data_IF_080614295595
#
_entry.id   IF_080614295595
#
_cell.length_a   1.000
_cell.length_b   1.000
_cell.length_c   1.000
_cell.angle_alpha   90.00
_cell.angle_beta   90.00
_cell.angle_gamma   90.00
#
_symmetry.space_group_name_H-M   'P 1'
#
loop_
_entity.id
_entity.type
_entity.pdbx_description
1 polymer ?
#
# COMPACT_ATOMS: atom_id res chain seq x y z
N UNK A 1 10.68 26.62 30.80
CA UNK A 1 10.43 26.91 29.82
C UNK A 1 11.37 26.57 28.48
N UNK A 2 10.30 25.33 27.59
CA UNK A 2 11.36 24.84 26.54
C UNK A 2 10.87 25.60 25.39
N UNK A 3 11.48 25.89 24.54
CA UNK A 3 11.80 26.94 23.13
C UNK A 3 10.45 25.70 22.33
N UNK A 4 9.61 26.45 22.16
CA UNK A 4 8.26 26.05 21.22
C UNK A 4 9.29 26.41 19.52
N UNK A 5 9.25 25.08 18.64
CA UNK A 5 10.16 25.12 17.44
C UNK A 5 8.77 25.52 16.43
N UNK A 6 8.40 26.27 15.12
CA UNK A 6 7.20 26.35 14.63
C UNK A 6 7.36 25.53 13.74
N UNK A 7 6.92 24.78 13.23
CA UNK A 7 6.66 23.63 12.09
C UNK A 7 8.20 23.53 12.03
N UNK A 8 8.98 22.60 12.70
CA UNK A 8 10.14 22.14 12.62
C UNK A 8 10.58 21.17 11.32
N UNK A 9 11.77 21.09 10.88
CA UNK A 9 12.00 19.72 9.82
C UNK A 9 12.84 18.87 10.88
N UNK A 10 12.70 17.47 10.55
CA UNK A 10 13.05 16.29 11.44
C UNK A 10 13.95 16.02 10.35
N UNK A 11 15.41 15.92 10.97
CA UNK A 11 16.07 15.37 10.43
C UNK A 11 17.32 14.69 10.94
N UNK A 12 18.00 13.56 10.98
CA UNK A 12 18.50 12.94 11.74
C UNK A 12 19.68 12.18 11.00
N UNK A 13 21.09 11.90 11.71
CA UNK A 13 22.68 11.44 11.41
C UNK A 13 22.59 10.29 11.67
N UNK A 14 22.95 9.23 10.09
CA UNK A 14 23.27 7.96 10.48
C UNK A 14 24.51 7.77 11.01
N UNK A 15 25.16 6.88 11.96
CA UNK A 15 26.41 6.97 12.41
C UNK A 15 26.83 5.52 12.51
N UNK A 16 27.72 5.31 12.48
CA UNK A 16 28.91 3.70 12.36
C UNK A 16 29.85 3.88 13.03
N UNK A 17 30.07 3.57 14.46
CA UNK A 17 30.90 3.31 15.55
C UNK A 17 31.69 2.20 15.79
N UNK A 18 33.00 1.49 15.70
CA UNK A 18 33.70 0.67 16.05
C UNK A 18 34.36 0.45 17.88
N UNK A 19 34.61 -0.85 18.51
CA UNK A 19 35.12 -0.65 19.12
C UNK A 19 36.56 -0.03 19.41
N UNK A 20 37.22 0.55 18.51
CA UNK A 20 38.35 1.20 18.50
C UNK A 20 38.11 2.79 18.52
N UNK A 21 37.32 2.99 18.91
CA UNK A 21 37.16 4.56 18.75
C UNK A 21 36.55 5.18 16.95
N UNK A 22 36.54 4.87 16.10
CA UNK A 22 36.92 4.97 14.85
C UNK A 22 34.90 5.51 15.27
N UNK A 23 34.31 6.22 14.67
CA UNK A 23 32.56 6.76 14.37
C UNK A 23 33.27 7.93 13.05
N UNK A 24 32.04 7.47 12.18
CA UNK A 24 32.05 7.87 10.75
C UNK A 24 30.36 8.15 10.72
N UNK A 25 29.84 9.22 10.01
CA UNK A 25 28.68 9.13 9.44
C UNK A 25 28.27 8.66 7.89
N UNK A 26 26.77 8.47 8.19
CA UNK A 26 26.83 7.91 6.82
C UNK A 26 25.46 9.15 6.09
N UNK A 27 25.54 10.16 6.37
CA UNK A 27 24.92 11.11 5.88
C UNK A 27 23.53 11.17 6.53
N UNK A 28 22.62 12.38 6.33
CA UNK A 28 21.54 12.80 7.20
C UNK A 28 20.04 12.24 5.96
N UNK A 29 19.27 12.06 7.15
CA UNK A 29 17.65 11.76 6.50
C UNK A 29 16.86 12.76 6.72
N UNK A 30 15.71 12.53 6.08
CA UNK A 30 14.51 13.98 6.17
C UNK A 30 13.35 12.98 6.62
N UNK A 31 13.06 12.60 7.61
CA UNK A 31 11.74 12.03 8.13
C UNK A 31 10.83 13.23 8.32
N UNK A 32 10.70 14.37 8.00
CA UNK A 32 9.45 15.56 8.79
C UNK A 32 8.23 14.90 8.44
N UNK A 33 7.89 14.23 6.91
CA UNK A 33 6.61 13.81 6.72
C UNK A 33 5.93 12.09 7.67
N UNK A 34 5.73 12.87 8.90
CA UNK A 34 5.06 11.66 9.95
C UNK A 34 3.26 11.94 10.35
N UNK A 35 3.11 11.21 11.14
CA UNK A 35 1.88 10.92 11.60
C UNK A 35 1.86 10.92 13.00
N UNK A 36 1.16 11.93 14.06
CA UNK A 36 1.67 11.50 15.09
C UNK A 36 2.90 11.15 15.98
N UNK A 37 4.30 11.57 15.35
CA UNK A 37 5.32 10.91 15.64
C UNK A 37 5.73 9.76 15.03
N UNK A 38 5.11 8.89 14.02
CA UNK A 38 5.60 8.18 13.79
C UNK A 38 5.54 8.39 11.87
N UNK A 39 6.92 8.33 11.89
CA UNK A 39 7.42 7.88 10.25
C UNK A 39 6.75 7.33 9.49
N UNK A 40 6.42 8.59 8.51
CA UNK A 40 5.68 8.16 6.91
C UNK A 40 6.04 7.90 5.38
N UNK A 41 7.04 9.16 5.60
CA UNK A 41 7.88 9.09 4.35
C UNK A 41 9.32 9.53 4.95
N UNK A 42 10.00 8.76 4.03
CA UNK A 42 11.66 8.76 4.87
C UNK A 42 12.59 9.61 3.25
N UNK A 43 13.19 10.23 3.26
CA UNK A 43 14.38 10.40 2.33
C UNK A 43 15.71 10.88 2.67
N UNK A 44 16.71 9.99 1.47
CA UNK A 44 18.15 11.07 1.54
C UNK A 44 18.86 11.49 0.43
N UNK A 45 19.81 12.12 0.41
CA UNK A 45 19.75 13.01 1.36
C UNK A 45 18.80 14.16 1.39
N UNK A 46 18.74 14.84 2.93
CA UNK A 46 17.97 15.60 3.24
C UNK A 46 18.04 17.02 2.41
N UNK A 47 17.13 17.76 1.62
CA UNK A 47 17.29 18.16 0.67
C UNK A 47 16.87 19.85 1.38
N UNK A 48 17.27 20.91 0.72
CA UNK A 48 17.71 22.06 1.49
C UNK A 48 18.12 22.91 1.92
N UNK A 49 19.61 21.96 2.46
CA UNK A 49 20.68 21.85 3.58
C UNK A 49 22.14 22.13 2.49
N UNK A 50 22.59 23.21 3.07
CA UNK A 50 23.77 23.83 2.04
C UNK A 50 24.51 22.81 2.61
N UNK A 51 26.15 23.01 1.57
CA UNK A 51 27.28 22.04 2.24
C UNK A 51 27.62 22.27 3.70
N UNK A 52 27.99 23.63 4.22
CA UNK A 52 28.52 23.82 5.23
C UNK A 52 27.32 23.77 6.64
N UNK A 53 25.78 23.63 6.32
CA UNK A 53 25.14 23.29 7.35
C UNK A 53 24.87 21.92 7.56
N UNK A 54 25.09 20.91 6.64
CA UNK A 54 25.18 19.93 6.62
C UNK A 54 26.59 19.48 7.28
N UNK A 55 27.84 20.01 6.96
CA UNK A 55 28.65 19.36 7.33
C UNK A 55 28.63 19.50 8.94
N UNK A 56 28.02 21.19 9.42
CA UNK A 56 28.61 21.00 10.77
C UNK A 56 27.44 20.22 11.05
N UNK A 57 25.72 19.90 10.78
CA UNK A 57 25.21 18.41 11.33
C UNK A 57 25.67 17.53 11.73
N UNK A 58 26.78 16.82 10.90
CA UNK A 58 27.28 15.39 10.35
C UNK A 58 28.31 15.16 11.64
N UNK A 59 29.06 16.62 11.70
CA UNK A 59 30.09 16.70 12.58
C UNK A 59 29.35 16.70 14.35
N UNK A 60 28.61 17.49 14.17
CA UNK A 60 28.19 17.24 15.39
C UNK A 60 27.75 15.94 16.31
N UNK A 61 26.69 15.36 14.91
CA UNK A 61 26.57 13.93 15.08
C UNK A 61 27.50 12.79 15.40
N UNK A 62 28.67 12.67 14.99
CA UNK A 62 29.85 12.13 14.94
C UNK A 62 30.05 12.85 16.26
N UNK A 63 30.69 13.69 16.46
CA UNK A 63 30.82 14.10 18.00
C UNK A 63 29.96 13.30 19.22
N UNK A 64 28.93 13.68 18.93
CA UNK A 64 28.19 12.67 20.36
C UNK A 64 28.33 11.26 20.01
N UNK A 65 28.65 10.71 18.97
CA UNK A 65 28.89 9.32 19.13
C UNK A 65 29.95 9.09 19.57
N UNK A 66 30.85 9.91 19.31
CA UNK A 66 32.72 9.95 19.89
C UNK A 66 32.64 10.22 21.39
N UNK A 67 31.73 11.05 22.01
CA UNK A 67 31.83 11.21 23.53
C UNK A 67 31.27 9.94 23.94
N UNK A 68 31.09 9.63 24.02
CA UNK A 68 30.27 8.29 24.24
C UNK A 68 30.77 7.23 24.15
N UNK A 69 31.89 7.01 23.43
CA UNK A 69 32.35 5.61 22.71
C UNK A 69 31.51 4.97 22.23
N UNK A 70 30.45 5.40 21.46
CA UNK A 70 29.59 4.59 20.56
C UNK A 70 29.88 3.60 19.51
N UNK A 71 29.44 2.49 19.49
CA UNK A 71 29.77 1.50 18.61
C UNK A 71 28.59 0.80 17.72
N UNK A 72 28.92 0.13 16.72
CA UNK A 72 27.58 -0.30 16.00
C UNK A 72 26.81 0.73 15.63
N UNK A 73 25.55 0.58 14.65
CA UNK A 73 24.57 1.70 14.15
C UNK A 73 24.13 2.23 15.25
N UNK A 74 24.04 3.42 14.79
CA UNK A 74 22.82 4.67 15.47
C UNK A 74 22.76 5.51 14.72
N UNK A 75 21.46 6.62 15.63
CA UNK A 75 21.02 7.59 14.74
C UNK A 75 20.80 8.86 15.69
N UNK A 76 21.19 9.83 15.39
CA UNK A 76 21.55 11.11 16.26
C UNK A 76 20.52 12.12 15.42
N UNK A 77 19.03 12.67 16.34
CA UNK A 77 17.71 13.29 15.76
C UNK A 77 18.23 14.63 15.76
N UNK A 78 17.56 15.43 15.15
CA UNK A 78 17.66 17.05 14.84
C UNK A 78 15.85 17.78 14.82
N UNK A 79 15.87 18.33 15.67
CA UNK A 79 15.22 19.28 14.62
C UNK A 79 15.91 20.43 14.04
N UNK A 80 15.33 20.96 12.92
CA UNK A 80 15.56 22.04 12.31
C UNK A 80 14.42 22.80 12.10
N UNK A 81 14.89 24.34 12.43
CA UNK A 81 13.96 25.78 12.62
C UNK A 81 14.04 26.13 10.93
N UNK A 82 12.93 27.41 11.10
CA UNK A 82 12.84 28.08 9.75
C UNK A 82 14.29 28.44 9.12
N UNK A 83 14.82 29.22 10.74
CA UNK A 83 16.41 30.32 10.23
C UNK A 83 17.33 29.27 10.04
N UNK A 84 17.10 27.65 9.97
CA UNK A 84 18.62 26.82 9.78
C UNK A 84 19.16 26.18 10.97
N UNK A 85 18.74 26.72 12.24
CA UNK A 85 19.54 26.24 13.30
C UNK A 85 19.00 25.03 13.71
N UNK A 86 19.67 23.99 14.28
CA UNK A 86 19.27 22.77 14.45
C UNK A 86 19.29 22.45 16.17
N UNK A 87 18.94 21.39 16.47
CA UNK A 87 18.69 21.17 17.73
C UNK A 87 18.70 20.09 18.16
N UNK A 88 19.78 19.26 18.36
CA UNK A 88 19.52 17.77 19.05
C UNK A 88 18.58 17.26 19.99
N UNK A 89 17.60 16.25 19.06
CA UNK A 89 16.35 16.05 20.32
C UNK A 89 17.10 14.90 21.04
N UNK A 90 17.46 13.33 20.43
CA UNK A 90 17.75 12.12 20.96
C UNK A 90 18.83 11.39 20.49
N UNK A 91 19.11 10.37 20.77
CA UNK A 91 19.74 9.40 19.89
C UNK A 91 19.03 7.68 20.20
N UNK A 92 19.39 7.49 19.04
CA UNK A 92 18.35 5.98 18.68
C UNK A 92 19.28 4.98 18.63
N UNK A 93 20.05 4.23 20.00
CA UNK A 93 21.02 3.56 20.04
C UNK A 93 20.92 2.12 19.55
N UNK A 94 20.15 2.02 17.91
CA UNK A 94 19.98 1.32 17.18
C UNK A 94 19.46 1.35 15.69
N UNK A 95 19.79 0.40 15.06
CA UNK A 95 19.46 0.45 13.38
C UNK A 95 17.84 1.33 13.59
N UNK A 96 18.10 2.39 12.49
CA UNK A 96 16.69 2.62 12.05
C UNK A 96 15.77 2.09 10.88
N UNK A 97 14.12 1.97 11.05
CA UNK A 97 13.62 1.34 10.29
C UNK A 97 14.04 1.78 8.53
N UNK A 98 14.03 2.58 8.39
CA UNK A 98 14.56 3.93 7.59
C UNK A 98 15.91 3.89 6.92
N UNK A 99 16.71 3.28 7.26
CA UNK A 99 18.13 2.98 7.08
C UNK A 99 18.19 2.79 5.66
N UNK A 100 17.36 1.93 4.93
CA UNK A 100 17.56 1.10 3.73
C UNK A 100 17.62 2.75 2.52
N UNK A 101 17.36 3.94 2.85
CA UNK A 101 17.45 5.16 2.25
C UNK A 101 18.86 5.93 2.15
N UNK A 102 19.56 5.62 3.25
CA UNK A 102 20.98 5.67 3.69
C UNK A 102 22.22 4.62 3.09
N UNK A 103 21.58 3.25 2.88
CA UNK A 103 22.29 2.46 2.01
C UNK A 103 21.92 2.59 0.57
N UNK A 104 21.08 2.48 -0.08
CA UNK A 104 20.99 3.19 -1.59
C UNK A 104 21.62 4.40 -2.09
N UNK A 105 21.47 5.22 -1.02
CA UNK A 105 22.67 6.45 -1.16
C UNK A 105 24.04 6.49 -1.44
N UNK A 106 24.94 5.47 -0.34
CA UNK A 106 25.61 5.23 -0.23
C UNK A 106 26.52 4.02 -0.32
N UNK A 107 25.50 3.38 -0.88
CA UNK A 107 26.08 1.74 -0.87
C UNK A 107 26.84 0.73 -0.13
N UNK A 108 26.36 1.65 1.03
CA UNK A 108 26.97 0.35 2.31
C UNK A 108 25.65 -0.29 2.83
N UNK A 109 26.22 -1.54 2.92
CA UNK A 109 24.96 -2.25 3.63
C UNK A 109 25.32 -2.35 5.67
N UNK A 110 24.58 -1.73 5.77
CA UNK A 110 24.66 -1.10 7.02
C UNK A 110 24.65 -2.23 8.15
N UNK A 111 23.50 -3.02 7.74
CA UNK A 111 23.37 -4.32 8.76
C UNK A 111 24.96 -5.60 8.62
N UNK A 112 25.25 -5.76 7.29
CA UNK A 112 26.63 -6.17 7.49
C UNK A 112 27.43 -5.82 7.96
N UNK A 113 28.04 -4.08 8.20
CA UNK A 113 28.91 -3.66 9.06
C UNK A 113 28.19 -3.58 10.73
N UNK A 114 27.20 -3.35 11.05
CA UNK A 114 26.88 -4.03 12.51
C UNK A 114 27.24 -5.51 12.77
N UNK A 115 27.40 -6.12 11.93
CA UNK A 115 27.40 -7.60 11.95
C UNK A 115 29.30 -7.59 12.22
N UNK A 116 30.01 -7.22 11.42
CA UNK A 116 31.32 -6.92 11.18
C UNK A 116 31.54 -6.06 12.50
N UNK A 117 31.21 -4.89 13.30
CA UNK A 117 31.62 -4.69 14.40
C UNK A 117 31.71 -5.33 15.85
N UNK A 118 30.00 -5.85 15.82
CA UNK A 118 30.26 -7.05 16.89
C UNK A 118 30.88 -7.74 16.83
N UNK A 119 31.25 -8.35 15.69
CA UNK A 119 32.55 -9.58 15.86
C UNK A 119 33.99 -8.93 15.74
N UNK A 120 33.64 -7.59 16.29
CA UNK A 120 35.47 -6.92 16.43
C UNK A 120 35.87 -6.70 15.45
N UNK A 121 35.60 -6.26 14.41
CA UNK A 121 36.29 -5.81 13.12
C UNK A 121 36.29 -4.21 13.29
N UNK A 122 37.58 -3.95 13.02
CA UNK A 122 37.15 -2.12 12.62
C UNK A 122 36.11 -1.96 11.63
N UNK A 123 36.00 -0.77 11.37
CA UNK A 123 35.60 -0.05 10.24
C UNK A 123 35.78 -0.47 8.55
N UNK A 124 35.45 -0.70 8.03
CA UNK A 124 36.06 -0.92 6.74
C UNK A 124 36.14 0.29 6.10
N UNK A 125 36.27 1.68 5.68
CA UNK A 125 36.08 2.37 5.27
C UNK A 125 36.40 4.19 6.30
N UNK A 126 37.05 5.21 5.90
CA UNK A 126 37.33 5.91 6.33
C UNK A 126 36.31 7.37 6.28
N UNK A 127 35.94 8.10 7.08
CA UNK A 127 35.09 9.22 6.29
C UNK A 127 34.91 10.07 5.23
N UNK A 128 36.25 10.32 4.39
CA UNK A 128 36.52 11.05 3.09
C UNK A 128 35.89 9.83 2.37
N UNK A 129 36.15 8.76 2.16
CA UNK A 129 35.90 7.58 1.62
C UNK A 129 33.88 7.43 0.78
N UNK A 130 33.59 7.92 2.01
CA UNK A 130 31.72 7.62 2.01
C UNK A 130 31.02 8.68 0.88
N UNK A 131 30.82 8.56 -0.09
CA UNK A 131 30.11 8.97 -0.72
C UNK A 131 28.52 9.63 -1.14
N UNK A 132 27.63 9.94 -0.77
CA UNK A 132 26.00 10.34 -1.30
C UNK A 132 25.35 10.13 -2.58
N UNK A 133 25.47 9.36 -3.46
CA UNK A 133 25.54 9.66 -4.77
C UNK A 133 23.43 9.49 -5.09
N UNK A 134 22.86 10.12 -5.59
CA UNK A 134 21.56 10.61 -6.38
C UNK A 134 20.62 10.88 -4.65
N UNK A 135 19.27 10.33 -4.76
CA UNK A 135 18.59 9.90 -4.60
C UNK A 135 17.43 9.00 -3.75
N UNK A 136 17.34 8.63 -2.81
CA UNK A 136 16.69 7.32 -2.01
C UNK A 136 15.21 7.88 -1.36
N UNK A 137 13.94 7.43 -1.37
CA UNK A 137 12.69 7.36 -0.57
C UNK A 137 12.15 6.88 -0.33
N UNK A 138 11.67 6.84 0.44
CA UNK A 138 11.29 5.38 1.46
C UNK A 138 9.45 5.61 1.51
N UNK A 139 8.76 5.30 1.30
CA UNK A 139 7.35 5.37 1.94
C UNK A 139 6.78 3.45 2.88
N UNK A 140 6.77 4.00 4.06
CA UNK A 140 5.90 2.56 4.97
C UNK A 140 4.63 2.61 3.98
N UNK A 141 4.37 0.92 4.10
CA UNK A 141 2.89 0.61 3.89
C UNK A 141 2.25 0.26 5.33
N UNK A 142 1.30 0.82 5.71
CA UNK A 142 0.90 0.51 7.30
C UNK A 142 -0.90 -0.31 6.33
N UNK A 143 -1.30 -1.28 7.54
CA UNK A 143 -2.66 -1.89 7.84
C UNK A 143 -3.56 -0.67 8.78
N UNK A 144 -3.27 0.48 7.83
CA UNK A 144 -4.04 1.42 8.52
C UNK A 144 -5.64 2.05 7.83
N UNK A 145 -6.51 2.91 8.16
CA UNK A 145 -7.20 3.71 7.60
C UNK A 145 -7.04 5.42 8.03
N UNK A 146 -6.27 5.75 6.87
CA UNK A 146 -5.91 7.47 6.84
C UNK A 146 -6.96 8.25 6.88
N UNK A 147 -8.41 7.86 6.63
CA UNK A 147 -9.74 8.40 6.12
C UNK A 147 -10.41 8.58 7.73
N UNK A 148 -10.35 7.51 8.56
CA UNK A 148 -10.44 7.50 9.43
C UNK A 148 -9.65 7.66 11.03
N UNK A 149 -8.41 8.53 10.87
CA UNK A 149 -7.77 9.33 11.28
C UNK A 149 -5.99 7.91 12.04
N UNK A 150 -6.17 7.21 10.78
CA UNK A 150 -5.08 6.13 11.11
C UNK A 150 -5.31 5.17 11.67
N UNK A 151 -6.55 4.52 12.08
CA UNK A 151 -7.11 3.40 13.02
C UNK A 151 -6.46 2.39 12.54
N UNK A 152 -5.91 1.46 13.37
CA UNK A 152 -4.91 0.22 12.71
C UNK A 152 -6.32 -0.62 12.32
N UNK A 153 -6.13 -1.54 11.04
CA UNK A 153 -6.90 -2.74 10.29
C UNK A 153 -6.24 -3.71 10.03
N UNK A 154 -6.32 -4.94 11.44
CA UNK A 154 -5.76 -6.47 11.71
C UNK A 154 -7.56 -6.74 10.96
N UNK A 155 -6.49 -8.12 10.22
CA UNK A 155 -7.28 -8.82 9.38
C UNK A 155 -6.62 -9.45 8.48
N UNK A 156 -7.61 -10.44 7.51
CA UNK A 156 -6.87 -11.37 6.73
C UNK A 156 -6.50 -10.19 5.25
N UNK A 157 -5.52 -10.58 4.87
CA UNK A 157 -4.83 -10.35 3.67
C UNK A 157 -5.06 -11.71 2.73
N UNK A 158 -6.10 -11.20 1.38
CA UNK A 158 -6.33 -11.80 0.97
C UNK A 158 -5.62 -12.23 -0.54
N UNK A 159 -5.02 -11.05 -1.25
CA UNK A 159 -4.59 -10.85 -2.20
C UNK A 159 -3.39 -9.56 -1.98
N UNK A 160 -2.10 -10.18 -2.32
CA UNK A 160 -0.86 -8.78 -2.38
C UNK A 160 -0.34 -9.25 -3.92
N UNK A 161 -0.28 -8.03 -4.25
CA UNK A 161 0.83 -7.61 -5.76
C UNK A 161 2.16 -6.99 -5.43
N UNK A 162 3.14 -7.03 -5.24
CA UNK A 162 4.07 -5.78 -5.22
C UNK A 162 4.86 -6.39 -6.65
N UNK A 163 4.84 -4.93 -7.46
CA UNK A 163 5.79 -5.21 -8.76
C UNK A 163 7.09 -5.80 -8.73
N UNK A 164 7.82 -6.18 -9.83
CA UNK A 164 9.18 -6.45 -9.64
C UNK A 164 9.82 -5.07 -10.34
N UNK A 165 10.15 -3.86 -10.01
CA UNK A 165 10.84 -2.77 -10.66
C UNK A 165 12.54 -2.49 -10.12
N UNK A 166 13.50 -2.50 -11.33
CA UNK A 166 14.69 -2.42 -10.96
C UNK A 166 15.49 -1.26 -10.12
N UNK A 167 14.69 -0.05 -9.83
CA UNK A 167 14.96 1.19 -9.33
C UNK A 167 14.29 0.58 -7.66
N UNK A 168 13.00 -0.02 -7.38
CA UNK A 168 12.65 -0.43 -6.19
C UNK A 168 13.01 -1.34 -5.23
N UNK A 169 13.74 -0.95 -4.10
CA UNK A 169 14.04 -1.92 -2.96
C UNK A 169 12.31 -2.33 -2.13
N UNK A 170 12.23 -3.58 -1.97
CA UNK A 170 10.98 -3.89 -1.24
C UNK A 170 11.93 -5.03 -0.16
N UNK A 171 11.35 -4.36 1.07
CA UNK A 171 11.39 -4.99 2.76
C UNK A 171 10.27 -5.19 2.99
N UNK A 172 9.86 -6.47 2.61
CA UNK A 172 8.04 -7.07 3.29
C UNK A 172 8.45 -8.04 3.68
N UNK A 173 7.68 -7.75 4.69
CA UNK A 173 7.21 -9.69 5.25
C UNK A 173 6.43 -10.41 4.90
N UNK A 174 5.48 -10.07 4.01
CA UNK A 174 3.99 -10.39 2.77
C UNK A 174 4.67 -11.18 1.73
N UNK A 175 4.56 -12.48 1.66
CA UNK A 175 4.74 -13.27 0.74
C UNK A 175 3.63 -13.97 -0.44
N UNK A 176 2.24 -14.29 0.80
CA UNK A 176 1.27 -14.64 0.38
C UNK A 176 0.20 -14.32 1.03
N UNK A 177 -0.80 -15.22 0.72
CA UNK A 177 -2.53 -14.34 2.12
C UNK A 177 -1.89 -14.93 3.33
N UNK A 178 -2.00 -13.55 4.00
CA UNK A 178 -1.61 -14.02 5.87
C UNK A 178 -2.70 -13.03 6.32
N UNK A 179 -2.87 -12.95 7.81
CA UNK A 179 -3.31 -13.07 9.27
C UNK A 179 -2.40 -11.22 9.35
N UNK A 180 -2.94 -10.58 9.52
CA UNK A 180 -2.54 -9.23 10.36
C UNK A 180 -2.76 -8.97 11.45
N UNK A 181 -2.67 -9.52 12.45
CA UNK A 181 -2.61 -9.60 14.10
C UNK A 181 -2.64 -8.27 14.53
N UNK A 182 -2.99 -7.78 15.52
CA UNK A 182 -3.38 -6.53 16.58
C UNK A 182 -2.23 -6.54 17.46
N UNK A 183 -1.62 -7.42 17.51
CA UNK A 183 0.19 -7.54 18.93
C UNK A 183 0.97 -6.95 18.41
N UNK A 184 0.94 -6.50 17.24
CA UNK A 184 2.39 -6.43 16.46
C UNK A 184 1.85 -4.80 15.72
N UNK A 185 2.95 -4.32 15.67
CA UNK A 185 3.13 -2.94 14.41
C UNK A 185 2.61 -3.17 13.26
N UNK A 186 1.29 -2.42 12.19
CA UNK A 186 0.74 -2.57 11.49
C UNK A 186 1.51 -2.34 10.53
N UNK A 187 2.94 -2.30 10.18
CA UNK A 187 3.50 -2.09 9.02
C UNK A 187 3.65 -3.38 8.08
N UNK A 188 3.44 -3.51 6.76
CA UNK A 188 3.22 -4.55 5.68
C UNK A 188 4.37 -4.19 5.01
N UNK A 189 4.86 -3.53 4.74
CA UNK A 189 6.60 -3.29 3.51
C UNK A 189 6.50 -1.96 3.65
N UNK A 190 7.91 -1.85 3.58
CA UNK A 190 8.89 -0.51 3.09
C UNK A 190 9.05 -0.59 1.73
N UNK A 191 8.83 0.56 0.86
CA UNK A 191 8.85 0.74 -0.25
C UNK A 191 9.97 1.91 -0.54
N UNK A 192 11.11 1.36 -1.26
CA UNK A 192 12.53 2.12 -1.47
C UNK A 192 12.35 2.52 -3.30
N UNK A 193 12.52 3.79 -2.99
CA UNK A 193 12.84 4.21 -4.53
C UNK A 193 14.39 4.74 -4.28
N UNK A 194 14.97 4.57 -5.78
CA UNK A 194 16.28 5.32 -5.79
C UNK A 194 16.47 6.03 -7.27
N UNK A 195 16.66 7.03 -7.44
CA UNK A 195 17.28 7.57 -8.84
C UNK A 195 18.41 8.78 -8.47
N UNK A 196 18.85 9.47 -9.72
CA UNK A 196 19.45 10.39 -10.02
C UNK A 196 19.18 11.37 -9.59
N UNK A 197 18.33 11.78 -8.93
CA UNK A 197 17.88 13.08 -8.12
C UNK A 197 15.95 13.16 -8.11
N UNK A 198 15.40 13.55 -6.77
CA UNK A 198 14.21 13.32 -5.79
C UNK A 198 13.26 13.50 -7.04
N UNK A 199 13.48 14.18 -7.34
CA UNK A 199 12.05 13.91 -8.40
C UNK A 199 11.75 12.68 -9.44
N UNK A 200 12.60 12.64 -10.00
CA UNK A 200 12.52 11.00 -10.58
C UNK A 200 12.25 9.90 -9.34
N UNK A 201 12.90 10.07 -8.30
CA UNK A 201 13.04 9.14 -7.44
C UNK A 201 11.51 8.76 -6.86
N UNK A 202 10.81 10.14 -6.56
CA UNK A 202 9.28 10.26 -6.15
C UNK A 202 8.55 9.70 -7.34
N UNK A 203 8.79 9.88 -8.56
CA UNK A 203 8.23 9.37 -10.21
C UNK A 203 8.35 8.00 -9.83
N UNK A 204 9.39 7.04 -9.78
CA UNK A 204 9.66 6.02 -9.24
C UNK A 204 8.72 5.50 -8.51
N UNK A 205 8.64 6.26 -7.45
CA UNK A 205 8.50 5.41 -6.39
C UNK A 205 6.46 5.61 -6.39
N UNK A 206 5.96 6.91 -6.94
CA UNK A 206 4.32 6.99 -7.15
C UNK A 206 4.26 5.77 -8.27
N UNK A 207 4.81 5.48 -9.14
CA UNK A 207 4.56 4.35 -10.41
C UNK A 207 4.68 3.05 -9.39
N UNK A 208 5.55 2.72 -8.84
CA UNK A 208 5.09 1.67 -8.05
C UNK A 208 4.14 1.41 -6.82
N UNK A 209 3.38 2.55 -6.26
CA UNK A 209 2.59 2.35 -5.42
C UNK A 209 1.28 2.38 -6.02
N UNK A 210 0.96 2.81 -7.93
CA UNK A 210 0.10 2.82 -8.33
C UNK A 210 -0.07 1.21 -8.42
N UNK A 211 0.58 0.60 -8.55
CA UNK A 211 1.03 -0.97 -9.31
C UNK A 211 0.88 -1.68 -7.82
N UNK A 212 1.13 -1.73 -6.89
CA UNK A 212 1.12 -1.81 -5.85
C UNK A 212 -0.64 -2.21 -4.86
N UNK A 213 -0.63 -3.47 -4.48
CA UNK A 213 -2.12 -4.00 -4.37
C UNK A 213 -2.19 -4.69 -3.31
N UNK A 214 -2.90 -4.01 -2.01
CA UNK A 214 -3.55 -5.09 -0.63
C UNK A 214 -4.77 -5.32 -0.95
N UNK A 215 -5.52 -6.43 -0.82
CA UNK A 215 -6.57 -6.41 -0.62
C UNK A 215 -6.85 -7.38 0.50
N UNK A 216 -8.48 -7.45 1.22
CA UNK A 216 -8.76 -7.97 2.43
C UNK A 216 -8.70 -7.00 4.01
N UNK A 217 -7.75 -5.66 4.14
CA UNK A 217 -7.43 -4.99 4.57
C UNK A 217 -7.65 -3.34 3.86
N UNK A 218 -8.13 -2.60 5.03
CA UNK A 218 -7.14 -1.24 4.51
C UNK A 218 -5.97 -1.03 5.05
N UNK A 219 -5.68 0.37 3.81
CA UNK A 219 -4.13 0.48 4.56
C UNK A 219 -3.82 2.20 3.56
N UNK A 220 -2.74 2.28 4.06
CA UNK A 220 -2.29 3.38 3.67
C UNK A 220 -1.78 3.96 1.93
N UNK A 221 -1.56 2.96 1.17
CA UNK A 221 -1.51 2.91 -0.40
C UNK A 221 -1.74 3.86 -0.69
N UNK A 222 -3.14 4.61 -1.00
CA UNK A 222 -4.15 5.50 -1.20
C UNK A 222 -3.63 7.02 -0.40
N UNK A 223 -2.96 6.67 0.54
CA UNK A 223 -3.10 8.28 1.02
C UNK A 223 -1.53 8.47 0.51
N UNK A 224 -0.44 7.71 0.81
CA UNK A 224 0.72 7.72 0.16
C UNK A 224 1.05 8.11 -1.65
N UNK A 225 -0.33 7.55 -2.80
CA UNK A 225 0.06 8.08 -3.53
C UNK A 225 -0.45 9.88 -3.69
N UNK A 226 -1.49 10.09 -2.57
CA UNK A 226 -1.93 11.74 -2.99
C UNK A 226 -0.63 12.41 -2.37
N UNK A 227 0.10 12.29 -0.92
CA UNK A 227 0.97 12.70 -0.32
C UNK A 227 2.02 13.40 -1.45
N UNK A 228 2.53 12.08 -2.02
CA UNK A 228 3.41 12.73 -3.10
C UNK A 228 3.34 12.74 -4.26
N UNK A 229 2.20 13.28 -4.81
CA UNK A 229 1.51 14.18 -5.45
C UNK A 229 1.19 15.70 -5.18
N UNK A 230 1.32 15.60 -3.96
CA UNK A 230 1.33 17.30 -3.21
C UNK A 230 2.60 17.87 -3.72
N UNK A 231 1.86 19.42 -4.15
CA UNK A 231 2.98 20.19 -4.45
C UNK A 231 3.77 21.21 -3.31
N UNK A 232 3.43 20.97 -2.16
CA UNK A 232 4.00 21.48 -0.82
C UNK A 232 5.44 19.93 -0.77
N UNK A 233 5.15 19.12 -0.75
CA UNK A 233 5.80 17.94 -0.62
C UNK A 233 7.09 17.88 -1.98
N UNK A 234 6.15 17.90 -3.02
CA UNK A 234 7.20 18.19 -4.41
C UNK A 234 8.58 19.31 -3.74
N UNK A 235 7.89 20.70 -3.83
CA UNK A 235 8.15 21.78 -3.53
C UNK A 235 9.41 21.79 -2.14
N UNK A 236 8.89 20.66 -1.15
CA UNK A 236 9.95 20.67 0.37
C UNK A 236 9.14 21.53 1.05
N UNK A 237 8.07 22.32 0.82
CA UNK A 237 7.42 22.79 1.91
C UNK A 237 6.45 22.12 3.29
N UNK A 238 7.87 21.69 3.79
CA UNK A 238 6.91 20.38 4.77
C UNK A 238 7.27 20.60 6.08
N UNK A 239 6.95 20.45 7.14
CA UNK A 239 7.35 20.45 8.62
C UNK A 239 6.42 18.74 8.90
N UNK A 240 6.81 18.50 10.38
CA UNK A 240 6.21 17.58 11.09
C UNK A 240 4.76 17.48 11.16
N UNK A 241 4.27 18.50 11.29
CA UNK A 241 3.01 19.15 11.52
C UNK A 241 2.19 18.68 10.02
N UNK A 242 2.73 18.82 8.45
CA UNK A 242 2.48 18.54 7.48
C UNK A 242 1.35 18.00 7.27
N UNK A 243 1.07 16.65 7.71
CA UNK A 243 0.49 15.39 7.36
C UNK A 243 -1.02 15.62 7.84
N UNK A 244 -0.82 15.81 9.31
CA UNK A 244 -1.85 16.12 10.47
C UNK A 244 -2.67 17.63 9.76
N UNK A 245 -2.16 18.63 9.66
CA UNK A 245 -2.94 19.95 9.10
C UNK A 245 -3.53 19.75 7.68
N UNK A 246 -2.91 18.70 7.19
CA UNK A 246 -3.63 18.80 5.29
C UNK A 246 -4.15 17.13 5.43
N UNK A 247 -4.47 16.69 6.34
CA UNK A 247 -5.25 15.18 6.66
C UNK A 247 -6.51 14.64 5.95
N UNK A 248 -7.47 15.94 6.26
CA UNK A 248 -8.62 15.73 5.35
C UNK A 248 -8.47 15.87 3.46
N UNK A 249 -7.60 16.84 3.31
CA UNK A 249 -7.20 16.35 1.71
C UNK A 249 -6.71 15.66 1.37
N UNK A 250 -5.60 15.27 2.01
CA UNK A 250 -5.08 13.71 1.54
C UNK A 250 -6.11 12.55 1.79
N UNK A 251 -7.23 12.45 2.42
CA UNK A 251 -8.16 11.29 2.33
C UNK A 251 -9.22 11.50 1.63
N UNK A 252 -9.68 12.63 1.05
CA UNK A 252 -11.30 13.08 0.42
C UNK A 252 -11.23 11.99 -0.27
N UNK A 253 -12.24 11.17 -0.45
CA UNK A 253 -12.58 10.53 -1.55
C UNK A 253 -12.52 11.75 -3.41
N UNK A 254 -12.42 10.72 -4.16
CA UNK A 254 -12.63 10.87 -5.41
C UNK A 254 -14.10 11.30 -5.69
N UNK A 255 -14.59 12.16 -5.34
CA UNK A 255 -16.40 12.46 -5.82
C UNK A 255 -16.56 11.27 -6.93
N UNK A 256 -17.28 10.43 -7.22
CA UNK A 256 -17.16 9.85 -8.36
C UNK A 256 -19.14 9.65 -8.55
N UNK A 257 -19.66 9.78 -9.79
CA UNK A 257 -20.68 9.42 -9.81
C UNK A 257 -21.41 7.73 -10.58
N UNK A 258 -22.20 7.61 -10.11
CA UNK A 258 -22.69 6.37 -10.63
C UNK A 258 -21.86 5.81 -12.05
N UNK A 259 -22.33 6.91 -12.92
CA UNK A 259 -21.10 6.60 -14.04
C UNK A 259 -20.08 6.20 -14.27
N UNK A 260 -19.09 7.06 -13.46
CA UNK A 260 -17.70 7.11 -13.58
C UNK A 260 -17.75 5.59 -12.65
N UNK A 261 -18.62 4.85 -12.01
CA UNK A 261 -18.46 3.64 -11.43
C UNK A 261 -18.94 2.27 -12.67
N UNK A 262 -19.36 2.90 -13.94
CA UNK A 262 -19.56 1.99 -14.66
C UNK A 262 -18.40 0.78 -15.12
N UNK A 263 -17.36 0.77 -15.45
CA UNK A 263 -16.15 0.38 -15.64
C UNK A 263 -15.95 -0.45 -14.57
N UNK A 264 -16.27 0.01 -13.65
CA UNK A 264 -15.86 -1.04 -12.20
C UNK A 264 -16.77 -2.21 -11.38
N UNK A 265 -18.42 -2.21 -12.02
CA UNK A 265 -19.51 -2.67 -12.37
C UNK A 265 -19.13 -4.10 -13.73
N UNK A 266 -18.90 -3.42 -14.61
CA UNK A 266 -18.28 -4.29 -15.68
C UNK A 266 -17.24 -5.26 -15.35
N UNK A 267 -16.05 -4.80 -14.99
CA UNK A 267 -15.23 -5.35 -14.40
C UNK A 267 -15.54 -6.58 -13.53
N UNK A 268 -16.36 -5.83 -12.26
CA UNK A 268 -16.73 -6.75 -11.15
C UNK A 268 -17.81 -7.83 -12.06
N UNK A 269 -18.88 -7.44 -13.00
CA UNK A 269 -19.39 -8.37 -13.64
C UNK A 269 -18.30 -9.50 -14.10
N UNK A 270 -17.39 -9.23 -15.16
CA UNK A 270 -16.13 -9.92 -15.77
C UNK A 270 -15.71 -11.05 -14.58
N UNK A 271 -14.93 -10.72 -13.58
CA UNK A 271 -14.86 -11.19 -12.22
C UNK A 271 -15.94 -12.66 -11.80
N UNK A 272 -17.19 -11.80 -12.05
CA UNK A 272 -18.28 -13.26 -11.59
C UNK A 272 -18.07 -14.12 -12.68
N UNK A 273 -18.27 -13.76 -14.06
CA UNK A 273 -17.98 -15.11 -15.14
C UNK A 273 -17.10 -15.88 -14.68
N UNK A 274 -16.07 -15.03 -14.74
CA UNK A 274 -14.68 -15.74 -14.98
C UNK A 274 -14.31 -16.96 -13.15
N UNK A 275 -15.02 -15.97 -12.37
CA UNK A 275 -14.86 -17.07 -11.26
C UNK A 275 -15.78 -17.99 -10.95
N UNK A 276 -16.67 -18.21 -11.29
CA UNK A 276 -17.79 -18.82 -11.65
C UNK A 276 -17.94 -19.93 -12.47
N UNK A 277 -17.15 -19.90 -13.26
CA UNK A 277 -16.69 -20.91 -14.58
C UNK A 277 -14.89 -21.27 -14.93
N UNK A 278 -14.17 -21.80 -13.27
CA UNK A 278 -13.17 -22.28 -13.52
C UNK A 278 -13.31 -23.38 -14.11
N UNK A 279 -12.65 -23.98 -15.93
CA UNK A 279 -12.50 -24.26 -16.75
C UNK A 279 -12.55 -23.41 -18.19
N UNK A 280 -11.91 -22.26 -18.27
CA UNK A 280 -11.47 -21.70 -19.33
C UNK A 280 -10.13 -21.87 -19.36
N UNK A 281 -10.04 -22.85 -20.76
CA UNK A 281 -8.63 -23.13 -21.47
C UNK A 281 -7.92 -24.54 -20.48
N UNK A 282 -7.25 -25.77 -21.21
CA UNK A 282 -6.32 -26.71 -20.61
C UNK A 282 -7.22 -27.54 -22.37
N UNK A 283 -6.19 -27.89 -22.85
CA UNK A 283 -6.15 -28.68 -24.09
C UNK A 283 -6.88 -29.75 -24.59
N UNK A 284 -8.27 -29.91 -24.05
CA UNK A 284 -8.77 -31.30 -24.30
C UNK A 284 -9.64 -31.64 -25.41
N UNK A 285 -9.08 -32.13 -26.47
CA UNK A 285 -9.50 -32.78 -27.78
C UNK A 285 -10.59 -33.18 -27.52
N UNK A 286 -11.92 -33.49 -26.40
CA UNK A 286 -13.06 -33.81 -26.66
C UNK A 286 -14.38 -32.81 -26.68
N UNK A 287 -14.97 -32.85 -28.23
CA UNK A 287 -15.75 -31.92 -28.30
C UNK A 287 -16.76 -32.29 -27.01
N UNK A 288 -16.49 -31.72 -26.03
CA UNK A 288 -18.19 -31.99 -24.86
C UNK A 288 -19.27 -30.63 -25.91
N UNK A 289 -20.34 -31.12 -25.97
CA UNK A 289 -21.49 -30.49 -26.57
C UNK A 289 -21.84 -29.72 -25.66
N UNK A 290 -21.65 -29.56 -24.23
CA UNK A 290 -21.63 -28.85 -23.42
C UNK A 290 -20.90 -27.22 -23.32
N UNK A 291 -19.17 -27.27 -23.55
CA UNK A 291 -18.51 -26.39 -24.33
C UNK A 291 -18.91 -25.62 -25.41
N UNK A 292 -20.06 -26.01 -26.37
CA UNK A 292 -20.51 -25.29 -27.29
C UNK A 292 -21.61 -24.74 -27.27
N UNK A 293 -22.40 -25.26 -26.31
CA UNK A 293 -23.50 -25.06 -25.60
C UNK A 293 -23.78 -23.31 -24.94
N UNK A 294 -22.51 -23.63 -24.41
CA UNK A 294 -22.34 -22.27 -22.96
C UNK A 294 -23.52 -22.91 -21.60
N UNK A 295 -23.30 -22.98 -20.79
CA UNK A 295 -23.69 -23.26 -19.57
C UNK A 295 -24.92 -22.61 -19.31
N UNK A 296 -25.84 -22.90 -19.81
CA UNK A 296 -27.68 -22.31 -19.33
C UNK A 296 -28.17 -22.70 -18.13
N UNK A 297 -27.35 -21.48 -16.83
CA UNK A 297 -28.09 -21.41 -15.90
C UNK A 297 -28.93 -20.00 -16.50
N UNK A 298 -30.22 -19.97 -15.72
CA UNK A 298 -30.97 -19.60 -15.94
C UNK A 298 -30.32 -17.91 -15.10
N UNK A 299 -30.53 -16.79 -16.22
CA UNK A 299 -29.85 -15.42 -16.09
C UNK A 299 -30.09 -15.10 -14.51
N UNK A 300 -29.13 -15.22 -13.50
CA UNK A 300 -29.15 -14.75 -12.36
C UNK A 300 -28.91 -12.98 -12.13
N UNK A 301 -29.93 -12.41 -11.91
CA UNK A 301 -30.14 -11.02 -11.82
C UNK A 301 -28.69 -10.83 -10.58
N UNK A 302 -28.09 -10.26 -10.79
CA UNK A 302 -26.74 -10.63 -9.52
C UNK A 302 -26.76 -8.83 -8.58
N UNK A 303 -27.03 -8.25 -7.58
CA UNK A 303 -27.12 -7.29 -6.86
C UNK A 303 -25.62 -7.01 -6.23
N UNK A 304 -24.64 -5.92 -7.02
CA UNK A 304 -23.78 -5.79 -6.29
C UNK A 304 -23.57 -4.12 -5.73
N UNK A 305 -22.95 -3.91 -4.72
CA UNK A 305 -23.09 -3.02 -3.66
C UNK A 305 -21.82 -2.68 -3.86
N UNK A 306 -21.60 -1.27 -3.95
CA UNK A 306 -20.63 -0.55 -3.86
C UNK A 306 -20.92 0.41 -2.73
N UNK A 307 -20.54 1.06 -1.83
CA UNK A 307 -20.48 2.02 -0.51
C UNK A 307 -22.19 1.93 -1.04
N UNK A 308 -22.63 3.29 -1.17
CA UNK A 308 -23.94 4.22 -1.37
C UNK A 308 -24.77 3.45 -2.80
N UNK A 309 -24.02 3.10 -3.64
CA UNK A 309 -24.35 2.67 -5.06
C UNK A 309 -24.77 1.00 -5.25
N UNK A 310 -25.96 0.73 -5.83
CA UNK A 310 -26.44 -0.50 -5.95
C UNK A 310 -26.78 -0.46 -7.69
N UNK A 311 -26.27 -1.72 -8.20
CA UNK A 311 -26.48 -1.87 -10.05
C UNK A 311 -26.92 -3.76 -9.45
N UNK A 312 -27.68 -4.15 -10.65
CA UNK A 312 -27.89 -5.63 -11.03
C UNK A 312 -27.38 -5.37 -12.18
N UNK A 313 -26.23 -6.66 -12.10
CA UNK A 313 -25.44 -7.41 -13.15
C UNK A 313 -26.70 -8.44 -13.38
N UNK A 314 -27.05 -8.09 -15.16
CA UNK A 314 -27.49 -9.45 -16.02
C UNK A 314 -26.26 -9.59 -17.03
N UNK A 315 -26.19 -11.14 -16.89
CA UNK A 315 -25.26 -11.49 -18.55
C UNK A 315 -26.26 -12.09 -19.16
N UNK A 316 -25.83 -11.50 -20.52
CA UNK A 316 -26.49 -12.04 -21.83
C UNK A 316 -25.82 -12.97 -22.69
N UNK A 317 -24.39 -12.87 -22.80
CA UNK A 317 -23.60 -13.83 -23.91
C UNK A 317 -22.63 -13.56 -24.18
N UNK A 318 -21.82 -13.78 -24.47
CA UNK A 318 -20.51 -13.43 -25.57
C UNK A 318 -21.55 -13.10 -26.95
N UNK A 319 -21.38 -13.06 -27.88
CA UNK A 319 -21.88 -11.86 -29.35
C UNK A 319 -20.32 -11.58 -29.91
N UNK A 320 -20.13 -12.90 -30.85
CA UNK A 320 -18.84 -13.58 -31.40
C UNK A 320 -17.39 -12.69 -30.49
N UNK A 321 -16.38 -11.90 -30.49
CA UNK A 321 -15.48 -11.27 -29.72
C UNK A 321 -15.78 -10.71 -28.64
N UNK A 322 -16.98 -9.84 -28.73
CA UNK A 322 -17.15 -9.45 -27.76
C UNK A 322 -18.83 -10.09 -26.67
N UNK A 323 -18.53 -9.35 -25.49
CA UNK A 323 -19.41 -9.59 -24.03
C UNK A 323 -20.28 -8.59 -23.99
N UNK A 324 -21.75 -8.98 -23.68
CA UNK A 324 -22.35 -7.92 -23.41
C UNK A 324 -23.60 -8.36 -22.03
N UNK A 325 -23.40 -7.69 -21.05
CA UNK A 325 -23.96 -7.53 -19.97
C UNK A 325 -25.13 -5.99 -19.64
N UNK A 326 -26.10 -6.72 -19.13
CA UNK A 326 -27.01 -5.05 -18.91
C UNK A 326 -26.51 -4.91 -16.86
N UNK A 327 -26.11 -3.56 -16.75
CA UNK A 327 -26.43 -2.78 -15.70
C UNK A 327 -27.85 -2.43 -15.41
N UNK A 328 -28.51 -2.98 -14.53
CA UNK A 328 -29.56 -2.82 -14.35
C UNK A 328 -30.40 -2.67 -15.23
N UNK A 329 -31.01 -1.48 -16.22
CA UNK A 329 -31.56 -1.90 -17.72
C UNK A 329 -30.79 -1.62 -19.20
N UNK A 330 -29.71 -1.31 -18.45
CA UNK A 330 -28.61 -0.26 -19.70
C UNK A 330 -28.08 -1.34 -20.50
N UNK A 331 -27.86 -1.29 -21.54
CA UNK A 331 -26.99 -2.60 -22.29
C UNK A 331 -25.37 -2.57 -22.34
N UNK A 332 -24.26 -2.58 -22.03
CA UNK A 332 -23.07 -2.80 -22.39
C UNK A 332 -22.24 -3.63 -22.93
N UNK A 333 -21.15 -3.53 -24.04
CA UNK A 333 -20.67 -4.31 -24.67
C UNK A 333 -19.14 -3.84 -24.55
N UNK A 334 -18.75 -5.03 -24.08
CA UNK A 334 -16.96 -4.93 -23.67
C UNK A 334 -16.36 -5.81 -25.14
N UNK A 335 -14.97 -5.50 -25.45
CA UNK A 335 -13.77 -6.14 -26.16
C UNK A 335 -12.89 -6.54 -25.59
N UNK A 336 -11.92 -7.05 -26.02
CA UNK A 336 -9.86 -7.19 -25.87
C UNK A 336 -10.19 -7.67 -24.64
N UNK A 337 -11.14 -8.62 -24.27
CA UNK A 337 -11.72 -8.93 -22.64
C UNK A 337 -9.88 -10.26 -22.67
N UNK A 338 -9.14 -9.62 -21.27
CA UNK A 338 -7.87 -10.89 -21.08
C UNK A 338 -7.99 -10.83 -19.41
N UNK A 339 -7.59 -12.11 -19.00
CA UNK A 339 -7.66 -12.64 -17.73
C UNK A 339 -6.89 -13.15 -17.43
N UNK A 340 -5.30 -13.07 -16.94
CA UNK A 340 -4.32 -13.31 -16.43
C UNK A 340 -4.08 -12.93 -14.89
N UNK A 341 -3.34 -14.05 -14.42
CA UNK A 341 -2.73 -13.52 -12.74
C UNK A 341 -3.75 -12.42 -12.14
N UNK A 342 -4.71 -12.64 -12.07
CA UNK A 342 -5.44 -11.97 -11.18
C UNK A 342 -5.71 -10.22 -11.61
N UNK A 343 -5.05 -10.28 -13.02
CA UNK A 343 -5.81 -9.09 -13.66
C UNK A 343 -6.59 -8.90 -14.95
N UNK A 344 -7.80 -8.63 -14.71
CA UNK A 344 -8.31 -7.97 -15.58
C UNK A 344 -8.66 -7.10 -16.87
N UNK A 345 -8.22 -6.90 -18.16
CA UNK A 345 -8.37 -6.12 -18.98
C UNK A 345 -9.34 -6.58 -20.11
N UNK A 346 -9.93 -5.02 -20.21
CA UNK A 346 -10.84 -5.15 -21.25
C UNK A 346 -11.01 -3.75 -22.23
N UNK A 347 -11.65 -3.64 -22.90
CA UNK A 347 -11.69 -2.17 -23.57
C UNK A 347 -13.27 -1.90 -23.62
N UNK A 348 -13.83 -0.82 -23.46
CA UNK A 348 -15.18 -0.22 -23.35
C UNK A 348 -15.23 0.56 -23.74
N UNK A 349 -16.01 1.36 -24.71
CA UNK A 349 -16.07 2.74 -25.60
C UNK A 349 -14.46 3.11 -26.01
N UNK A 350 -14.08 2.45 -26.62
CA UNK A 350 -13.00 2.44 -27.15
C UNK A 350 -11.99 3.11 -26.21
N UNK A 351 -11.56 3.45 -24.99
CA UNK A 351 -10.94 3.24 -23.71
C UNK A 351 -10.64 1.71 -23.53
N UNK A 352 -9.11 1.59 -22.88
CA UNK A 352 -8.86 0.50 -22.13
C UNK A 352 -8.67 0.29 -20.09
N UNK A 353 -9.31 -0.67 -19.51
CA UNK A 353 -9.72 -0.81 -18.43
C UNK A 353 -8.98 -1.94 -17.73
N UNK A 354 -7.91 -1.69 -16.98
CA UNK A 354 -7.39 -2.70 -15.98
C UNK A 354 -7.57 -2.76 -14.91
N UNK A 355 -7.85 -3.71 -13.94
CA UNK A 355 -8.16 -4.13 -12.84
C UNK A 355 -7.56 -5.67 -12.33
N UNK A 356 -6.55 -5.37 -11.30
CA UNK A 356 -6.19 -6.23 -10.92
C UNK A 356 -7.42 -6.56 -9.26
N UNK A 357 -7.86 -7.67 -9.21
CA UNK A 357 -8.62 -8.45 -8.41
C UNK A 357 -8.35 -9.90 -7.62
N UNK A 358 -9.36 -9.77 -6.96
CA UNK A 358 -9.55 -10.75 -5.87
C UNK A 358 -10.82 -11.31 -5.58
N UNK A 359 -11.49 -12.38 -5.19
CA UNK A 359 -12.57 -12.78 -4.62
C UNK A 359 -12.44 -13.39 -3.58
N UNK A 360 -13.41 -13.24 -2.73
CA UNK A 360 -13.45 -14.09 -1.32
C UNK A 360 -14.73 -13.92 -1.13
N UNK A 361 -15.69 -15.46 -1.17
CA UNK A 361 -16.51 -15.16 -0.92
C UNK A 361 -17.97 -14.01 -1.55
N UNK A 362 -18.18 -13.55 -0.76
CA UNK A 362 -19.48 -12.23 -1.65
C UNK A 362 -18.60 -11.29 -1.41
N UNK A 363 -17.31 -11.21 -1.41
CA UNK A 363 -16.73 -9.73 -1.51
C UNK A 363 -15.65 -9.92 -2.92
N UNK A 364 -15.79 -8.58 -3.29
CA UNK A 364 -14.91 -8.73 -4.67
C UNK A 364 -14.17 -7.38 -4.58
N UNK A 365 -12.66 -7.86 -4.57
CA UNK A 365 -11.72 -6.41 -4.39
C UNK A 365 -11.60 -6.14 -5.94
N UNK A 366 -11.24 -4.78 -6.42
CA UNK A 366 -10.61 -4.57 -7.90
C UNK A 366 -9.74 -3.08 -7.74
N UNK A 367 -8.66 -2.91 -8.05
CA UNK A 367 -7.66 -2.00 -7.45
C UNK A 367 -7.42 -1.65 -9.20
N UNK A 368 -7.57 -0.69 -9.38
CA UNK A 368 -6.78 0.23 -10.41
C UNK A 368 -5.81 1.18 -10.11
N UNK A 369 -5.06 1.87 -11.26
CA UNK A 369 -3.90 2.95 -10.89
C UNK A 369 -4.21 4.04 -9.66
N UNK A 370 -5.61 4.34 -9.41
CA UNK A 370 -6.05 5.31 -8.29
C UNK A 370 -6.36 4.84 -7.32
N UNK A 371 -7.32 3.38 -7.21
CA UNK A 371 -8.18 3.21 -5.86
C UNK A 371 -8.65 1.79 -6.41
N UNK A 372 -9.01 1.27 -4.77
CA UNK A 372 -9.53 -0.16 -4.45
C UNK A 372 -10.88 0.18 -4.46
N UNK A 373 -11.33 -0.68 -4.89
CA UNK A 373 -13.03 -0.87 -5.15
C UNK A 373 -13.63 -2.50 -4.51
N UNK A 374 -14.30 -2.23 -3.45
CA UNK A 374 -14.47 -3.53 -2.14
C UNK A 374 -16.42 -3.62 -2.79
N UNK A 375 -16.48 -4.04 -3.43
CA UNK A 375 -17.83 -4.79 -4.15
C UNK A 375 -18.28 -5.77 -3.29
N UNK A 376 -19.54 -6.00 -2.83
CA UNK A 376 -20.23 -6.79 -1.89
C UNK A 376 -21.41 -7.06 -3.26
N UNK A 377 -21.90 -8.65 -3.44
CA UNK A 377 -22.74 -9.63 -3.53
C UNK A 377 -23.44 -9.73 -2.58
N UNK A 378 -24.76 -9.31 -2.98
CA UNK A 378 -26.43 -9.76 -1.99
C UNK A 378 -26.72 -11.13 -2.44
N UNK A 379 -26.34 -11.24 -3.46
CA UNK A 379 -27.17 -12.72 -3.84
C UNK A 379 -26.45 -14.39 -3.10
N UNK A 380 -24.84 -13.83 -2.17
CA UNK A 380 -24.18 -14.76 -1.72
C UNK A 380 -24.79 -14.60 0.01
N UNK A 381 -25.46 -15.33 0.50
CA UNK A 381 -25.78 -15.85 1.49
C UNK A 381 -24.53 -15.41 2.65
N UNK A 382 -24.66 -14.86 4.43
CA UNK A 382 -23.20 -14.54 5.00
C UNK A 382 -23.08 -15.92 5.68
N UNK A 383 -21.90 -16.71 5.72
CA UNK A 383 -21.38 -17.97 5.70
C UNK A 383 -21.37 -18.23 7.13
N UNK A 384 -22.06 -17.03 7.82
CA UNK A 384 -22.17 -17.06 9.30
C UNK A 384 -23.75 -16.62 9.82
N UNK A 385 -24.52 -17.10 8.82
CA UNK A 385 -25.93 -16.44 9.66
C UNK A 385 -26.06 -17.65 10.72
N UNK A 386 -25.99 -17.41 11.97
CA UNK A 386 -26.45 -17.99 13.15
C UNK A 386 -28.05 -18.02 12.91
N UNK A 387 -28.25 -19.24 12.32
CA UNK A 387 -29.69 -19.82 12.75
C UNK A 387 -29.96 -19.82 14.16
N UNK A 388 -30.20 -18.58 14.79
CA UNK A 388 -31.36 -19.01 15.72
C UNK A 388 -32.01 -19.37 15.99
N UNK A 389 -32.31 -20.83 16.24
CA UNK A 389 -33.36 -21.29 16.58
C UNK A 389 -34.78 -20.71 16.91
N UNK A 390 -35.72 -20.70 15.79
CA UNK A 390 -36.83 -20.57 15.65
C UNK A 390 -37.13 -19.69 17.14
N UNK A 391 -37.44 -19.15 18.14
CA UNK A 391 -38.47 -19.18 19.59
C UNK A 391 -39.42 -20.65 19.35
N UNK A 392 -38.98 -21.57 19.49
CA UNK A 392 -39.78 -22.62 20.06
C UNK A 392 -39.52 -22.44 21.81
N UNK A 393 -40.18 -21.36 21.88
CA UNK A 393 -41.47 -21.18 23.00
C UNK A 393 -42.95 -21.08 23.34
N UNK A 394 -43.33 -22.39 23.05
CA UNK A 394 -45.05 -22.43 23.18
C UNK A 394 -46.17 -21.86 22.49
N UNK A 395 -45.94 -22.52 21.87
CA UNK A 395 -48.04 -23.07 21.78
C UNK A 395 -48.37 -24.46 20.87
N UNK A 396 -48.89 -25.30 21.54
CA UNK A 396 -49.36 -26.50 20.90
C UNK A 396 -49.87 -26.57 19.36
N UNK A 397 -49.11 -27.07 18.54
CA UNK A 397 -49.87 -28.11 17.24
C UNK A 397 -48.30 -28.56 17.10
N UNK A 398 -48.23 -30.09 16.68
CA UNK A 398 -47.09 -30.60 16.00
C UNK A 398 -47.23 -30.55 14.38
N UNK A 399 -47.25 -29.87 13.82
CA UNK A 399 -47.10 -29.76 12.47
C UNK A 399 -45.33 -29.04 11.76
N UNK A 400 -44.25 -30.17 10.94
CA UNK A 400 -43.16 -29.75 10.54
C UNK A 400 -43.62 -29.52 9.10
N UNK A 401 -43.38 -28.74 7.87
CA UNK A 401 -43.97 -28.65 6.76
C UNK A 401 -42.62 -28.33 6.23
N UNK A 402 -41.90 -29.25 5.58
CA UNK A 402 -40.76 -28.83 4.34
C UNK A 402 -41.17 -27.80 3.34
N UNK A 403 -40.30 -26.71 2.75
CA UNK A 403 -40.43 -25.75 1.99
C UNK A 403 -40.15 -26.22 0.65
N UNK A 404 -40.87 -27.29 -0.19
CA UNK A 404 -41.07 -27.44 -1.14
C UNK A 404 -42.49 -26.54 -2.09
N UNK A 405 -42.09 -25.48 -2.88
CA UNK A 405 -43.36 -25.16 -3.97
C UNK A 405 -43.25 -26.23 -5.41
N UNK A 406 -44.72 -27.13 -5.18
CA UNK A 406 -45.08 -27.64 -6.20
C UNK A 406 -46.29 -28.12 -6.05
N UNK A 407 -47.15 -27.77 -6.86
CA UNK A 407 -48.49 -28.00 -7.43
C UNK A 407 -49.59 -28.00 -6.59
N UNK A 408 -50.51 -27.72 -6.62
CA UNK A 408 -51.90 -27.93 -6.07
C UNK A 408 -52.46 -27.78 -7.62
#
# INVERSE_FOLDING_TARGET
MERYLNNPRHIEVQILGDQYGNVVHLFERECSLQRRFQKIIEEAPASGLTKKEREKLLESAVLIGKSIGYSNAGTVEFLIDEEKNFYFLEMNTRIQVEHPVTELTTGIDIIKEQIRIASGAKLTFQQHEIKAVGHSIEARIYAEDPASGFLPSPGEIHYSYFPEQKNIRLDSGIQAPCSVQSHYDPMLAKVISFAPDRKQAIEELQKYLSQTVIHGIKNNIGFLKKLLKNNHVLEQKTGVNFIEQNLKDLTLPTSKTKQDLIPVFLACALVILISGNVQISGNDKTNKIWKNIGFWRQIYRIPIEYKEFQSMIHFYGPFGKEMEFYLDEEKYSLQNIDYENNLVHFTFQNKAFSYRCSVNHRKIWLTDKEATYKLIRKDILKKNGVYSDIDDKSNNQKHISSPMYGKF
#
